data_IF_772901803625
#
_entry.id   IF_772901803625
#
_cell.length_a   1.000
_cell.length_b   1.000
_cell.length_c   1.000
_cell.angle_alpha   90.00
_cell.angle_beta   90.00
_cell.angle_gamma   90.00
#
_symmetry.space_group_name_H-M   'P 1'
#
loop_
_entity.id
_entity.type
_entity.pdbx_description
1 polymer ?
#
# COMPACT_ATOMS: atom_id res chain seq x y z
N UNK A 1 -42.62 25.64 45.23
CA UNK A 1 -40.78 25.17 45.53
C UNK A 1 -40.05 24.96 43.92
N UNK A 2 -39.93 26.25 42.98
CA UNK A 2 -39.76 25.77 41.42
C UNK A 2 -38.13 27.03 41.31
N UNK A 3 -37.62 27.73 42.06
CA UNK A 3 -36.73 28.56 42.21
C UNK A 3 -35.54 28.36 42.84
N UNK A 4 -35.04 27.10 43.10
CA UNK A 4 -33.95 25.92 43.04
C UNK A 4 -33.26 25.16 42.64
N UNK A 5 -33.92 25.10 41.48
CA UNK A 5 -33.92 23.79 40.40
C UNK A 5 -32.69 24.65 39.20
N UNK A 6 -33.18 25.71 38.81
CA UNK A 6 -32.71 26.57 37.98
C UNK A 6 -30.94 26.59 38.48
N UNK A 7 -30.76 26.80 39.95
CA UNK A 7 -29.36 26.55 40.08
C UNK A 7 -28.15 25.66 40.01
N UNK A 8 -29.38 24.46 39.84
CA UNK A 8 -28.85 23.45 39.88
C UNK A 8 -28.24 22.65 38.63
N UNK A 9 -28.74 23.23 37.57
CA UNK A 9 -28.68 22.73 35.71
C UNK A 9 -27.74 23.63 35.92
N UNK A 10 -27.31 25.13 35.76
CA UNK A 10 -26.26 25.45 35.45
C UNK A 10 -24.98 24.72 35.98
N UNK A 11 -24.55 24.24 37.00
CA UNK A 11 -23.56 23.61 37.56
C UNK A 11 -23.46 22.13 36.92
N UNK A 12 -24.55 21.95 36.55
CA UNK A 12 -24.47 20.80 35.68
C UNK A 12 -24.16 20.41 33.78
N UNK A 13 -24.63 21.48 33.48
CA UNK A 13 -24.01 21.97 32.18
C UNK A 13 -22.26 22.40 32.33
N UNK A 14 -22.23 23.40 33.54
CA UNK A 14 -20.39 23.71 33.50
C UNK A 14 -19.57 22.61 34.02
N UNK A 15 -19.75 21.24 35.10
CA UNK A 15 -19.53 19.83 34.59
C UNK A 15 -19.25 19.12 33.20
N UNK A 16 -20.37 19.04 32.70
CA UNK A 16 -20.34 18.62 31.50
C UNK A 16 -19.28 19.45 29.92
N UNK A 17 -19.36 20.54 29.99
CA UNK A 17 -18.49 21.03 29.42
C UNK A 17 -16.56 20.70 29.35
N UNK A 18 -16.08 20.78 31.23
CA UNK A 18 -15.12 20.51 31.46
C UNK A 18 -14.60 19.09 31.28
N UNK A 19 -15.67 17.73 30.91
CA UNK A 19 -15.44 16.93 30.74
C UNK A 19 -15.48 16.37 29.20
N UNK A 20 -16.05 17.39 28.21
CA UNK A 20 -15.83 17.01 26.68
C UNK A 20 -14.30 17.85 26.32
N UNK A 21 -14.29 18.57 26.85
CA UNK A 21 -12.43 19.10 26.59
C UNK A 21 -11.51 18.63 27.52
N UNK A 22 -11.94 17.74 28.45
CA UNK A 22 -10.41 16.89 29.07
C UNK A 22 -10.31 15.55 27.92
N UNK A 23 -11.57 15.30 27.16
CA UNK A 23 -11.76 13.99 26.16
C UNK A 23 -10.85 14.79 25.05
N UNK A 24 -11.06 15.55 24.39
CA UNK A 24 -10.25 16.31 23.08
C UNK A 24 -8.82 16.22 23.10
N UNK A 25 -8.56 16.85 24.48
CA UNK A 25 -7.18 16.41 24.88
C UNK A 25 -6.47 14.74 24.45
N UNK A 26 -7.21 14.32 24.94
CA UNK A 26 -6.65 12.35 24.94
C UNK A 26 -6.58 12.21 23.82
N UNK A 27 -7.59 12.55 22.60
CA UNK A 27 -7.61 12.11 21.22
C UNK A 27 -6.61 12.82 20.59
N UNK A 28 -6.10 14.19 20.70
CA UNK A 28 -5.24 14.67 19.95
C UNK A 28 -3.30 13.97 20.33
N UNK A 29 -3.26 12.95 21.76
CA UNK A 29 -1.94 12.75 22.23
C UNK A 29 -1.98 10.74 21.53
N UNK A 30 -2.63 10.57 20.68
CA UNK A 30 -2.63 9.36 19.85
C UNK A 30 -2.46 9.11 18.45
N UNK A 31 -1.38 10.54 18.25
CA UNK A 31 -1.01 10.47 16.75
C UNK A 31 0.38 9.57 17.08
N UNK A 32 0.71 8.27 18.10
CA UNK A 32 1.46 7.90 17.88
C UNK A 32 2.14 7.64 16.92
N UNK A 33 3.82 7.96 17.21
CA UNK A 33 4.36 7.76 15.87
C UNK A 33 4.42 6.57 15.71
N UNK A 34 3.89 6.05 14.88
CA UNK A 34 4.00 4.52 13.98
C UNK A 34 4.57 5.14 13.10
N UNK A 35 6.22 5.46 13.00
CA UNK A 35 7.61 4.72 12.51
C UNK A 35 6.88 3.57 12.26
N UNK A 36 5.84 3.26 11.04
CA UNK A 36 5.49 1.93 10.38
C UNK A 36 6.98 1.99 9.49
N UNK A 37 7.47 1.22 9.57
CA UNK A 37 8.64 1.23 8.41
C UNK A 37 8.87 1.19 7.55
N UNK A 38 8.89 2.35 6.64
CA UNK A 38 8.68 2.85 5.48
C UNK A 38 9.70 2.37 4.47
N UNK A 39 8.24 1.14 4.05
CA UNK A 39 8.80 -0.18 2.80
C UNK A 39 9.42 0.95 1.71
N UNK A 40 10.75 1.67 1.49
CA UNK A 40 11.09 2.27 0.17
C UNK A 40 9.75 1.78 -0.97
N UNK A 41 9.61 3.10 -1.19
CA UNK A 41 9.09 2.72 -2.71
C UNK A 41 10.13 2.40 -3.84
N UNK A 42 11.22 2.93 -3.96
CA UNK A 42 12.41 2.08 -4.25
C UNK A 42 12.77 0.45 -3.89
N UNK A 43 12.85 0.00 -2.50
CA UNK A 43 12.63 -1.42 -2.54
C UNK A 43 11.49 -2.22 -2.95
N UNK A 44 10.42 -1.98 -3.08
CA UNK A 44 9.15 -2.28 -3.55
C UNK A 44 8.77 -2.37 -4.98
N UNK A 45 9.81 -1.24 -5.81
CA UNK A 45 10.23 -1.27 -7.12
C UNK A 45 10.77 -2.44 -7.45
N UNK A 46 12.18 -2.38 -6.74
CA UNK A 46 13.21 -3.22 -7.00
C UNK A 46 13.17 -4.84 -6.88
N UNK A 47 12.19 -4.92 -5.59
CA UNK A 47 11.74 -6.42 -5.50
C UNK A 47 10.75 -6.85 -6.59
N UNK A 48 9.81 -5.75 -7.15
CA UNK A 48 8.82 -6.04 -8.15
C UNK A 48 9.81 -6.64 -9.70
N UNK A 49 10.77 -5.93 -9.95
CA UNK A 49 11.52 -6.33 -10.97
C UNK A 49 12.62 -7.47 -10.92
N UNK A 50 12.55 -7.28 -9.40
CA UNK A 50 13.41 -9.06 -9.24
C UNK A 50 11.92 -10.34 -9.30
N UNK A 51 11.23 -10.08 -9.39
CA UNK A 51 10.05 -10.80 -9.40
C UNK A 51 9.38 -10.93 -10.54
N UNK A 52 9.16 -9.91 -11.48
CA UNK A 52 8.99 -10.29 -13.10
C UNK A 52 10.50 -11.13 -14.07
N UNK A 53 11.07 -10.99 -13.86
CA UNK A 53 12.71 -11.70 -14.01
C UNK A 53 12.83 -12.73 -13.33
N UNK A 54 11.59 -13.02 -12.33
CA UNK A 54 11.91 -14.81 -11.78
C UNK A 54 10.41 -15.33 -12.90
N UNK A 55 9.60 -14.68 -12.90
CA UNK A 55 8.18 -14.88 -13.48
C UNK A 55 8.88 -15.33 -15.06
N UNK A 56 9.50 -14.35 -15.90
CA UNK A 56 10.05 -14.99 -17.11
C UNK A 56 11.01 -15.78 -17.29
N UNK A 57 11.50 -16.21 -15.91
CA UNK A 57 13.01 -17.51 -16.05
C UNK A 57 11.95 -18.60 -15.56
N UNK A 58 10.67 -18.57 -14.57
CA UNK A 58 10.04 -19.25 -14.97
C UNK A 58 9.22 -20.05 -15.74
N UNK A 59 8.58 -19.29 -16.50
CA UNK A 59 8.05 -19.01 -17.17
C UNK A 59 8.81 -20.51 -18.79
N UNK A 60 10.19 -19.62 -18.57
CA UNK A 60 10.84 -20.12 -19.85
C UNK A 60 11.64 -21.74 -19.70
N UNK A 61 11.81 -21.80 -18.25
CA UNK A 61 11.80 -23.46 -17.80
C UNK A 61 10.95 -23.70 -17.37
N UNK A 62 9.82 -23.73 -17.47
CA UNK A 62 8.60 -24.81 -17.24
C UNK A 62 8.04 -24.98 -18.72
N UNK A 63 8.64 -24.20 -19.65
CA UNK A 63 8.21 -24.36 -21.70
C UNK A 63 9.09 -25.10 -21.96
N UNK A 64 10.49 -25.30 -20.92
CA UNK A 64 11.61 -26.00 -21.76
C UNK A 64 11.70 -27.43 -20.95
N UNK A 65 11.21 -27.63 -19.84
CA UNK A 65 10.59 -29.03 -19.37
C UNK A 65 9.70 -29.61 -20.05
N UNK A 66 8.44 -28.95 -20.47
CA UNK A 66 7.04 -29.68 -20.58
C UNK A 66 7.46 -30.12 -21.94
N UNK A 67 8.63 -29.57 -22.93
CA UNK A 67 8.89 -30.12 -24.08
C UNK A 67 10.34 -31.00 -23.84
N UNK A 68 10.99 -31.20 -23.21
CA UNK A 68 11.60 -32.59 -22.92
C UNK A 68 10.87 -33.24 -21.69
N UNK A 69 9.97 -33.30 -22.19
CA UNK A 69 8.46 -34.34 -20.96
C UNK A 69 8.80 -34.59 -19.13
N UNK A 70 9.67 -34.02 -19.15
CA UNK A 70 9.73 -33.84 -17.76
C UNK A 70 8.27 -34.34 -16.53
N UNK A 71 8.31 -35.37 -16.51
CA UNK A 71 7.13 -35.70 -15.43
C UNK A 71 6.92 -34.43 -13.71
N UNK A 72 5.26 -34.42 -14.28
CA UNK A 72 5.41 -33.03 -12.89
C UNK A 72 4.75 -32.02 -13.63
N UNK A 73 5.62 -31.65 -15.15
CA UNK A 73 5.00 -30.17 -15.63
C UNK A 73 4.28 -30.58 -16.20
N UNK A 74 2.78 -30.22 -16.04
CA UNK A 74 1.74 -29.47 -16.93
C UNK A 74 1.53 -28.51 -17.86
N UNK A 75 1.52 -28.79 -19.45
CA UNK A 75 1.03 -27.58 -19.79
C UNK A 75 0.41 -26.42 -19.47
N UNK A 76 -0.47 -26.57 -18.06
CA UNK A 76 -1.56 -25.97 -17.40
C UNK A 76 -0.63 -24.73 -16.99
N UNK A 77 0.47 -25.59 -16.35
CA UNK A 77 0.84 -24.38 -15.60
C UNK A 77 1.83 -23.63 -16.07
N UNK A 78 2.61 -23.80 -17.12
CA UNK A 78 3.10 -23.72 -17.93
C UNK A 78 2.79 -22.16 -18.74
N UNK A 79 1.36 -22.70 -19.22
CA UNK A 79 0.94 -21.34 -19.86
C UNK A 79 0.13 -20.47 -18.10
N UNK A 80 0.29 -20.46 -17.23
CA UNK A 80 -0.24 -19.79 -16.13
C UNK A 80 1.04 -18.95 -15.96
N UNK A 81 2.07 -19.52 -16.05
CA UNK A 81 3.36 -19.00 -15.90
C UNK A 81 3.35 -17.93 -16.76
N UNK A 82 3.58 -18.26 -17.49
CA UNK A 82 3.29 -17.54 -19.34
C UNK A 82 2.77 -16.09 -19.45
N UNK A 83 1.38 -16.22 -18.86
CA UNK A 83 0.45 -15.43 -18.73
C UNK A 83 0.80 -14.55 -17.95
N UNK A 84 1.36 -15.11 -16.52
CA UNK A 84 1.62 -14.29 -15.49
C UNK A 84 2.97 -13.33 -15.32
N UNK A 85 3.94 -13.75 -16.34
CA UNK A 85 4.72 -13.02 -16.94
C UNK A 85 4.77 -12.05 -17.90
N UNK A 86 3.49 -12.18 -18.58
CA UNK A 86 3.46 -11.04 -19.55
C UNK A 86 2.15 -10.14 -19.20
N UNK A 87 1.50 -10.59 -18.21
CA UNK A 87 1.06 -9.28 -17.72
C UNK A 87 1.79 -8.49 -16.50
N UNK A 88 2.84 -9.04 -15.83
CA UNK A 88 3.32 -8.80 -15.29
C UNK A 88 4.75 -7.91 -15.66
N UNK A 89 5.37 -8.18 -17.08
CA UNK A 89 6.00 -7.61 -18.05
C UNK A 89 5.35 -6.09 -18.13
N UNK A 90 4.24 -6.09 -18.89
CA UNK A 90 3.17 -5.13 -19.55
C UNK A 90 3.35 -4.47 -18.09
N UNK A 91 2.66 -4.75 -16.34
CA UNK A 91 2.63 -3.79 -15.69
C UNK A 91 4.00 -2.84 -15.70
N UNK A 92 5.11 -3.82 -15.35
CA UNK A 92 6.52 -3.07 -15.34
C UNK A 92 6.95 -2.12 -16.65
N UNK A 93 6.64 -2.14 -17.57
CA UNK A 93 6.79 -1.40 -18.26
C UNK A 93 5.51 -0.12 -18.30
N UNK A 94 4.47 -0.02 -17.92
CA UNK A 94 3.70 0.73 -17.25
C UNK A 94 4.72 1.77 -16.39
N UNK A 95 5.12 0.89 -15.07
CA UNK A 95 5.44 1.70 -13.90
C UNK A 95 6.46 2.68 -14.17
N UNK A 96 7.24 1.71 -15.63
CA UNK A 96 8.83 2.40 -15.50
C UNK A 96 8.63 3.53 -16.59
N UNK A 97 7.11 3.53 -17.51
CA UNK A 97 6.87 4.88 -18.05
C UNK A 97 6.35 6.15 -17.24
N UNK A 98 5.66 5.30 -16.40
CA UNK A 98 5.45 6.19 -15.22
C UNK A 98 6.39 7.21 -14.28
N UNK A 99 7.66 6.35 -13.93
CA UNK A 99 9.02 6.74 -13.74
C UNK A 99 9.61 7.36 -14.37
N UNK A 100 9.57 7.75 -15.66
CA UNK A 100 10.48 8.48 -16.42
C UNK A 100 9.23 9.85 -16.53
N UNK A 101 8.38 10.04 -16.98
CA UNK A 101 7.81 10.62 -16.52
C UNK A 101 7.44 12.11 -15.68
N UNK A 102 7.54 11.39 -14.38
CA UNK A 102 7.44 12.04 -12.81
C UNK A 102 8.95 12.56 -13.02
N UNK A 103 10.39 11.77 -13.01
CA UNK A 103 11.10 12.47 -13.30
C UNK A 103 11.06 13.58 -14.30
N UNK A 104 10.38 13.67 -15.38
CA UNK A 104 11.04 14.72 -16.24
C UNK A 104 9.47 15.69 -16.18
N UNK A 105 8.91 15.58 -14.96
CA UNK A 105 7.92 16.25 -14.65
C UNK A 105 8.30 17.58 -13.41
N UNK A 106 9.42 16.61 -12.87
CA UNK A 106 10.23 16.89 -11.52
C UNK A 106 11.22 18.08 -12.37
N UNK A 107 11.39 17.77 -13.69
CA UNK A 107 12.56 18.55 -14.31
C UNK A 107 12.10 19.91 -14.99
N UNK A 108 11.09 19.87 -15.25
CA UNK A 108 10.07 21.03 -15.76
C UNK A 108 9.59 21.97 -14.90
N UNK A 109 9.40 21.47 -13.80
CA UNK A 109 8.92 22.40 -12.23
C UNK A 109 9.98 23.15 -11.85
N UNK A 110 11.20 23.32 -12.60
CA UNK A 110 12.32 23.54 -11.76
C UNK A 110 12.66 24.65 -12.68
N UNK A 111 12.56 24.90 -13.78
CA UNK A 111 12.52 25.71 -14.80
C UNK A 111 11.55 26.77 -15.05
#
# INVERSE_FOLDING_TARGET
MSLNTINGVVNQIQRQAGQVSAMQNQLALTESNDTENKTQFSDVLFNSLNNISQLQNQAKQGSEDYLAGVPGVGLNDVMVSMQKSSVALNLGVQVRNKMVSAYQDIMNMGV
#
